data_IF_213548401915
#
_entry.id   IF_213548401915
#
_cell.length_a   1.000
_cell.length_b   1.000
_cell.length_c   1.000
_cell.angle_alpha   90.00
_cell.angle_beta   90.00
_cell.angle_gamma   90.00
#
_symmetry.space_group_name_H-M   'P 1'
#
loop_
_entity.id
_entity.type
_entity.pdbx_description
1 polymer ?
#
# COMPACT_ATOMS: atom_id res chain seq x y z
N UNK A 1 -8.56 -5.54 6.24
CA UNK A 1 -6.93 -5.80 6.37
C UNK A 1 -6.45 -7.23 5.39
N UNK A 2 -5.10 -6.87 4.94
CA UNK A 2 -4.69 -8.39 4.14
C UNK A 2 -4.22 -9.55 4.43
N UNK A 3 -4.47 -9.64 5.93
CA UNK A 3 -3.82 -10.90 5.99
C UNK A 3 -2.22 -11.35 5.63
N UNK A 4 -1.65 -10.26 5.65
CA UNK A 4 -0.30 -10.94 4.81
C UNK A 4 1.10 -10.17 6.71
N UNK A 5 2.25 -10.43 6.82
CA UNK A 5 3.23 -10.02 7.18
C UNK A 5 3.30 -8.78 6.94
N UNK A 6 3.99 -7.66 7.85
CA UNK A 6 3.50 -6.38 7.43
C UNK A 6 5.37 -5.90 6.47
N UNK A 7 6.34 -7.14 6.90
CA UNK A 7 6.99 -7.02 6.02
C UNK A 7 6.98 -6.89 4.40
N UNK A 8 5.83 -7.80 3.83
CA UNK A 8 5.24 -7.78 2.29
C UNK A 8 4.81 -6.43 2.38
N UNK A 9 3.99 -5.87 3.06
CA UNK A 9 3.27 -5.00 2.94
C UNK A 9 4.76 -3.52 2.61
N UNK A 10 5.81 -3.86 3.55
CA UNK A 10 6.83 -2.60 3.13
C UNK A 10 7.09 -3.23 1.63
N UNK A 11 7.44 -4.38 1.57
CA UNK A 11 7.84 -4.44 0.13
C UNK A 11 7.41 -4.07 -1.58
N UNK A 12 5.58 -3.97 -0.66
CA UNK A 12 4.95 -3.50 -1.95
C UNK A 12 5.05 -1.87 -2.35
N UNK A 13 4.89 -1.42 -1.07
CA UNK A 13 5.85 0.50 -1.12
C UNK A 13 7.28 0.43 -1.94
N UNK A 14 7.96 -0.65 -1.24
CA UNK A 14 9.18 -0.26 -2.02
C UNK A 14 9.05 -0.80 -3.71
N UNK A 15 8.30 -1.65 -3.61
CA UNK A 15 8.00 -1.58 -5.09
C UNK A 15 7.09 -0.95 -6.15
N UNK A 16 6.71 0.05 -5.51
CA UNK A 16 6.06 1.51 -5.74
C UNK A 16 4.62 0.26 -6.32
N UNK A 17 4.01 -0.43 -5.58
CA UNK A 17 2.69 -1.27 -5.66
C UNK A 17 1.58 -0.34 -4.88
N UNK A 18 2.21 0.49 -3.94
CA UNK A 18 1.40 0.97 -2.36
C UNK A 18 2.12 2.18 -1.88
N UNK A 19 1.85 3.23 -2.53
CA UNK A 19 1.82 4.77 -2.07
C UNK A 19 2.00 4.86 -0.29
N UNK A 20 3.42 5.46 0.19
CA UNK A 20 3.50 5.07 1.56
C UNK A 20 4.72 6.47 2.18
N UNK A 21 3.97 6.79 3.03
CA UNK A 21 4.89 8.54 3.74
C UNK A 21 5.23 7.73 4.68
N UNK A 22 6.36 8.20 5.08
CA UNK A 22 7.60 8.17 6.59
C UNK A 22 6.62 9.10 7.47
N UNK A 23 6.74 8.67 8.68
CA UNK A 23 7.06 9.88 9.94
C UNK A 23 8.42 9.89 10.58
N UNK A 24 8.65 11.03 10.95
CA UNK A 24 9.62 11.27 12.07
C UNK A 24 10.62 10.50 12.37
N UNK A 25 9.95 9.03 12.66
CA UNK A 25 10.36 8.04 13.49
C UNK A 25 10.85 7.24 12.72
N UNK A 26 10.70 7.38 11.26
CA UNK A 26 11.10 6.23 10.10
C UNK A 26 10.03 5.09 9.67
N UNK A 27 8.58 5.11 10.77
CA UNK A 27 7.84 4.19 10.31
C UNK A 27 6.92 4.69 9.06
N UNK A 28 6.35 4.10 8.12
CA UNK A 28 5.83 3.74 7.17
C UNK A 28 4.08 3.81 7.57
N UNK A 29 3.46 5.33 7.03
CA UNK A 29 2.07 4.95 6.86
C UNK A 29 1.53 5.13 5.24
N UNK A 30 0.09 4.59 5.33
CA UNK A 30 -0.47 3.95 3.80
C UNK A 30 -1.58 5.00 4.25
N UNK A 31 -1.86 5.28 2.66
CA UNK A 31 -3.46 6.10 2.34
C UNK A 31 -4.21 5.11 2.70
N UNK A 32 -5.61 5.38 3.49
CA UNK A 32 -6.59 4.55 3.77
C UNK A 32 -6.94 4.17 2.24
N UNK A 33 -7.76 4.97 1.58
CA UNK A 33 -7.87 4.92 0.30
C UNK A 33 -7.65 3.83 -0.71
N UNK A 34 -6.32 3.86 -0.82
CA UNK A 34 -5.83 2.70 -1.41
C UNK A 34 -5.61 1.71 -1.19
N UNK A 35 -5.21 1.47 0.42
CA UNK A 35 -5.61 0.37 1.20
C UNK A 35 -7.08 -0.39 0.77
N UNK A 36 -8.12 0.25 1.00
CA UNK A 36 -9.25 -0.23 0.75
C UNK A 36 -9.91 -0.54 -0.77
N UNK A 37 -8.99 0.08 -1.48
CA UNK A 37 -9.20 -0.28 -3.20
C UNK A 37 -8.58 -1.02 -3.30
N UNK A 38 -7.33 -1.32 -2.64
CA UNK A 38 -6.25 -3.29 -3.02
C UNK A 38 -6.63 -4.18 -2.26
N UNK A 39 -7.72 -3.70 -1.43
CA UNK A 39 -8.83 -5.08 -0.45
C UNK A 39 -9.80 -5.62 -1.40
N UNK A 40 -10.51 -4.62 -2.13
CA UNK A 40 -11.42 -4.62 -3.19
C UNK A 40 -11.19 -4.86 -4.35
N UNK A 41 -9.76 -5.05 -4.33
CA UNK A 41 -9.04 -5.98 -5.75
C UNK A 41 -8.61 -4.71 -6.96
N UNK A 42 -9.06 -3.50 -6.76
CA UNK A 42 -8.96 -2.61 -7.55
C UNK A 42 -7.20 -1.81 -7.64
N UNK A 43 -6.42 -2.03 -8.15
CA UNK A 43 -5.36 -2.18 -8.67
C UNK A 43 -5.10 -0.18 -9.00
N UNK A 44 -4.23 0.39 -8.58
CA UNK A 44 -4.17 1.76 -9.06
C UNK A 44 -3.24 2.01 -10.75
N UNK A 45 -2.90 0.55 -11.09
CA UNK A 45 -2.64 0.75 -12.81
C UNK A 45 -4.13 0.52 -13.32
N UNK A 46 -5.38 -0.09 -12.77
CA UNK A 46 -6.20 -0.49 -13.35
C UNK A 46 -7.21 0.70 -13.92
N UNK A 47 -7.12 2.13 -13.57
CA UNK A 47 -7.50 3.08 -14.00
C UNK A 47 -7.11 3.96 -15.56
N UNK A 48 -6.62 3.32 -16.35
CA UNK A 48 -6.45 3.21 -17.53
C UNK A 48 -6.39 2.47 -18.50
N UNK A 49 -7.23 1.34 -17.98
CA UNK A 49 -7.74 0.48 -18.88
C UNK A 49 -9.23 0.60 -19.30
#
# INVERSE_FOLDING_TARGET
MFRVDPKTVTRWAKTGKLTSIRTLGGHRRYQEAEVRALLAGVSPGDSLA
#
